data_IF_319625902576
#
_entry.id   IF_319625902576
#
_cell.length_a   1.000
_cell.length_b   1.000
_cell.length_c   1.000
_cell.angle_alpha   90.00
_cell.angle_beta   90.00
_cell.angle_gamma   90.00
#
_symmetry.space_group_name_H-M   'P 1'
#
loop_
_entity.id
_entity.type
_entity.pdbx_description
1 polymer ?
#
# COMPACT_ATOMS: atom_id res chain seq x y z
N UNK A 1 -11.61 26.99 15.02
CA UNK A 1 -10.25 26.20 15.61
C UNK A 1 -9.77 27.33 16.36
N UNK A 2 -9.61 26.98 18.13
CA UNK A 2 -8.86 27.55 19.17
C UNK A 2 -7.37 27.96 18.41
N UNK A 3 -7.56 29.10 18.48
CA UNK A 3 -6.26 29.83 18.08
C UNK A 3 -4.65 29.09 18.89
N UNK A 4 -3.85 28.60 18.16
CA UNK A 4 -2.64 27.82 18.48
C UNK A 4 -1.74 28.56 19.90
N UNK A 5 -1.70 29.87 20.04
CA UNK A 5 -1.46 30.78 21.32
C UNK A 5 -2.36 30.58 22.80
N UNK A 6 -3.56 30.08 21.98
CA UNK A 6 -3.97 30.01 23.40
C UNK A 6 -4.53 28.19 24.04
N UNK A 7 -3.47 27.86 23.30
CA UNK A 7 -3.77 26.13 23.62
C UNK A 7 -2.54 26.28 25.18
N UNK A 8 -3.27 25.78 25.94
CA UNK A 8 -2.35 26.09 27.37
C UNK A 8 -1.34 24.42 27.42
N UNK A 9 -0.28 24.74 27.44
CA UNK A 9 1.59 23.76 27.16
C UNK A 9 1.33 22.65 28.18
N UNK A 10 1.08 21.69 27.82
CA UNK A 10 1.41 20.55 28.96
C UNK A 10 1.72 20.64 29.84
N UNK A 11 1.56 20.32 30.83
CA UNK A 11 2.58 20.82 32.08
C UNK A 11 3.78 19.65 32.03
N UNK A 12 3.59 18.58 31.42
CA UNK A 12 4.80 17.88 30.99
C UNK A 12 4.51 17.57 29.13
N UNK A 13 5.69 18.07 28.62
CA UNK A 13 6.48 17.93 27.01
C UNK A 13 6.64 16.27 26.63
N UNK A 14 6.52 15.20 26.71
CA UNK A 14 6.97 14.52 25.96
C UNK A 14 8.39 14.26 25.23
N UNK A 15 9.53 14.18 26.05
CA UNK A 15 10.88 14.69 25.32
C UNK A 15 10.15 13.26 23.94
N UNK A 16 11.21 14.14 22.47
CA UNK A 16 11.88 13.13 21.67
C UNK A 16 12.26 12.46 22.23
N UNK A 17 12.17 10.70 21.43
CA UNK A 17 13.67 9.88 22.20
C UNK A 17 14.94 10.47 21.32
N UNK A 18 16.46 10.12 22.26
CA UNK A 18 17.37 11.24 21.93
C UNK A 18 18.25 9.88 20.67
N UNK A 19 17.86 9.10 20.33
CA UNK A 19 18.30 8.47 18.98
C UNK A 19 17.27 8.65 18.11
N UNK A 20 15.76 8.76 18.44
CA UNK A 20 15.19 9.55 16.99
C UNK A 20 15.77 10.14 15.76
N UNK A 21 15.89 9.61 14.63
CA UNK A 21 16.19 10.04 13.50
C UNK A 21 14.97 9.38 12.74
N UNK A 22 14.63 10.98 11.90
CA UNK A 22 13.45 11.11 11.13
C UNK A 22 13.90 10.59 9.59
N UNK A 23 13.60 9.56 9.25
CA UNK A 23 14.07 8.72 8.09
C UNK A 23 14.12 9.51 6.20
N UNK A 24 12.91 10.72 6.49
CA UNK A 24 13.00 11.58 5.60
C UNK A 24 14.42 12.82 5.28
N UNK A 25 14.91 12.87 6.59
CA UNK A 25 16.25 13.63 6.51
C UNK A 25 17.59 12.76 6.13
N UNK A 26 17.12 11.43 6.44
CA UNK A 26 18.50 10.63 5.80
C UNK A 26 18.54 10.93 4.03
N UNK A 27 16.86 10.92 3.79
CA UNK A 27 16.69 10.55 2.37
C UNK A 27 17.35 12.14 1.77
N UNK A 28 16.73 13.36 2.44
CA UNK A 28 17.58 14.54 2.19
C UNK A 28 18.99 14.65 2.18
N UNK A 29 19.46 14.12 2.67
CA UNK A 29 20.74 13.92 2.94
C UNK A 29 21.62 13.42 2.04
N UNK A 30 21.25 12.34 1.73
CA UNK A 30 21.86 11.66 0.67
C UNK A 30 21.69 12.15 -0.64
N UNK A 31 20.60 12.93 -0.77
CA UNK A 31 20.15 13.51 -1.74
C UNK A 31 21.14 14.74 -2.04
N UNK A 32 21.49 15.11 -1.43
CA UNK A 32 22.30 16.09 -0.86
C UNK A 32 23.71 15.87 -1.36
N UNK A 33 24.02 14.92 -0.83
CA UNK A 33 25.29 14.15 -0.73
C UNK A 33 25.58 14.14 -2.54
N UNK A 34 24.34 13.51 -2.91
CA UNK A 34 24.71 12.91 -4.65
C UNK A 34 25.09 14.37 -5.56
N UNK A 35 24.07 15.54 -5.35
CA UNK A 35 24.29 16.53 -5.92
C UNK A 35 25.29 17.53 -5.55
N UNK A 36 25.96 17.23 -4.37
CA UNK A 36 27.13 17.84 -4.24
C UNK A 36 28.27 17.52 -4.77
N UNK A 37 28.18 15.94 -4.72
CA UNK A 37 29.51 15.07 -5.50
C UNK A 37 30.18 15.63 -6.75
N UNK A 38 29.34 16.11 -7.87
CA UNK A 38 29.50 16.10 -8.92
C UNK A 38 29.44 15.03 -9.93
N UNK A 39 29.40 13.97 -9.44
CA UNK A 39 29.37 12.69 -10.15
C UNK A 39 27.85 11.88 -9.66
N UNK A 40 27.28 12.83 -9.99
CA UNK A 40 25.53 12.01 -9.81
C UNK A 40 25.64 11.24 -11.41
N UNK A 41 24.47 9.98 -11.12
CA UNK A 41 24.23 9.38 -11.95
C UNK A 41 22.94 8.52 -12.24
N UNK A 42 21.83 8.76 -13.38
CA UNK A 42 20.86 8.21 -13.31
C UNK A 42 20.00 6.91 -12.63
N UNK A 43 19.45 6.67 -12.02
CA UNK A 43 18.54 5.97 -11.49
C UNK A 43 16.93 5.90 -11.87
N UNK A 44 16.59 4.88 -12.35
CA UNK A 44 15.07 4.60 -13.04
C UNK A 44 14.45 3.49 -12.18
N UNK A 45 13.80 3.23 -11.03
CA UNK A 45 12.77 2.35 -10.72
C UNK A 45 11.52 2.36 -11.68
N UNK A 46 11.16 1.32 -12.35
CA UNK A 46 10.06 0.58 -13.24
C UNK A 46 9.32 -0.59 -11.58
N UNK A 47 8.05 -0.49 -11.15
CA UNK A 47 7.26 -1.22 -10.53
C UNK A 47 6.06 -1.74 -11.16
N UNK A 48 6.17 -2.83 -12.00
CA UNK A 48 4.74 -3.41 -12.44
C UNK A 48 3.94 -4.42 -11.76
N UNK A 49 2.99 -3.98 -12.05
CA UNK A 49 1.69 -4.34 -11.17
C UNK A 49 0.82 -5.47 -12.45
N UNK A 50 -0.31 -5.74 -12.02
CA UNK A 50 -1.35 -7.04 -12.58
C UNK A 50 -1.73 -5.86 -13.69
N UNK A 51 -2.54 -6.26 -14.75
CA UNK A 51 -2.76 -5.59 -16.14
C UNK A 51 -1.83 -4.82 -16.83
N UNK A 52 -0.21 -5.03 -16.39
CA UNK A 52 0.72 -4.50 -17.49
C UNK A 52 1.03 -3.30 -16.57
N UNK A 53 0.54 -2.27 -15.58
CA UNK A 53 0.67 -1.42 -15.01
C UNK A 53 1.21 -0.90 -14.46
N UNK A 54 2.55 -0.10 -14.93
CA UNK A 54 4.04 0.27 -14.29
C UNK A 54 3.99 1.74 -13.90
N UNK A 55 4.63 1.77 -12.92
CA UNK A 55 4.70 3.12 -11.77
C UNK A 55 6.27 3.12 -11.92
N UNK A 56 6.61 4.42 -12.38
CA UNK A 56 8.12 4.93 -12.69
C UNK A 56 8.16 5.82 -11.55
N UNK A 57 10.09 6.06 -11.01
CA UNK A 57 10.92 7.08 -9.92
C UNK A 57 11.80 7.06 -10.53
N UNK A 58 11.58 8.17 -10.95
CA UNK A 58 13.31 8.62 -11.36
C UNK A 58 13.99 9.68 -10.04
N UNK A 59 15.20 9.35 -9.95
CA UNK A 59 16.09 9.62 -8.94
C UNK A 59 17.29 9.60 -9.78
N UNK A 60 18.59 9.83 -8.51
CA UNK A 60 20.06 9.92 -9.09
C UNK A 60 20.86 9.56 -7.83
N UNK A 61 21.93 8.92 -8.33
CA UNK A 61 22.38 8.07 -7.13
C UNK A 61 24.36 8.55 -7.62
N UNK A 62 25.00 8.20 -6.69
CA UNK A 62 26.53 8.50 -6.56
C UNK A 62 26.98 7.53 -7.98
N UNK A 63 27.83 7.95 -8.57
CA UNK A 63 29.03 7.44 -9.70
C UNK A 63 29.66 5.96 -8.81
N UNK A 64 29.52 4.73 -9.20
CA UNK A 64 30.36 3.64 -8.83
C UNK A 64 31.72 3.79 -8.24
N UNK A 65 32.39 4.95 -8.72
CA UNK A 65 33.69 5.75 -8.13
C UNK A 65 33.74 6.65 -7.44
N UNK A 66 32.45 7.07 -6.87
CA UNK A 66 32.37 8.33 -5.89
C UNK A 66 32.94 8.05 -4.51
N UNK A 67 32.83 8.50 -4.19
CA UNK A 67 33.60 8.68 -2.55
C UNK A 67 31.87 8.33 -2.03
N UNK A 68 31.82 7.79 -1.26
CA UNK A 68 30.44 7.21 -0.33
C UNK A 68 29.93 6.48 -1.13
N UNK A 69 29.59 5.94 -2.57
CA UNK A 69 29.49 5.12 -3.32
C UNK A 69 28.55 3.74 -2.61
N UNK A 70 28.80 3.03 -1.33
CA UNK A 70 28.53 2.34 -0.99
C UNK A 70 26.95 2.87 -0.37
N UNK A 71 26.95 4.46 -0.29
CA UNK A 71 25.36 4.86 0.58
C UNK A 71 24.71 3.92 -0.14
N UNK A 72 24.67 4.06 -1.76
CA UNK A 72 23.47 3.58 -2.87
C UNK A 72 22.71 2.47 -2.43
N UNK A 73 23.36 1.48 -1.85
CA UNK A 73 22.71 0.60 -1.37
C UNK A 73 21.91 0.46 -0.73
N UNK A 74 22.23 0.58 0.52
CA UNK A 74 21.09 0.84 1.97
C UNK A 74 19.93 1.69 1.38
N UNK A 75 20.24 2.95 0.37
CA UNK A 75 19.66 4.16 0.03
C UNK A 75 18.72 3.95 -0.50
N UNK A 76 18.90 2.77 -1.91
CA UNK A 76 17.90 2.47 -2.97
C UNK A 76 17.14 1.11 -2.57
N UNK A 77 17.69 0.36 -1.72
CA UNK A 77 16.74 -0.89 -0.70
C UNK A 77 15.66 -0.06 -0.27
N UNK A 78 15.79 0.69 0.88
CA UNK A 78 15.05 1.81 1.25
C UNK A 78 14.04 1.55 0.75
N UNK A 79 14.04 2.91 -0.53
CA UNK A 79 13.78 3.54 -1.56
C UNK A 79 12.37 2.49 -2.21
N UNK A 80 13.37 1.46 -2.60
CA UNK A 80 12.46 0.19 -3.62
C UNK A 80 11.40 -0.14 -2.36
N UNK A 81 11.80 -0.39 -1.20
CA UNK A 81 10.84 -1.44 -0.47
C UNK A 81 9.66 0.20 0.04
N UNK A 82 9.79 1.16 0.25
CA UNK A 82 8.92 2.20 -0.01
C UNK A 82 7.73 2.42 -0.96
N UNK A 83 9.23 1.93 -2.13
CA UNK A 83 8.09 2.27 -3.34
C UNK A 83 7.20 1.05 -3.75
N UNK A 84 7.61 -0.01 -3.26
CA UNK A 84 6.39 -1.12 -3.37
C UNK A 84 5.47 -1.31 -2.64
N UNK A 85 5.57 -1.00 -0.96
CA UNK A 85 4.61 -1.02 -0.29
C UNK A 85 3.49 0.22 -0.38
N UNK A 86 3.78 1.51 -1.04
CA UNK A 86 3.02 2.22 -1.42
C UNK A 86 2.10 1.95 -2.69
N UNK A 87 2.94 1.41 -3.68
CA UNK A 87 2.50 1.36 -5.09
C UNK A 87 1.92 0.19 -5.09
N UNK A 88 2.46 -1.19 -5.04
CA UNK A 88 2.51 -2.56 -4.89
C UNK A 88 3.18 -2.70 -6.35
N UNK A 89 3.83 -4.34 -6.59
CA UNK A 89 4.30 -4.93 -7.78
C UNK A 89 4.89 -6.01 -7.86
N UNK A 90 5.25 -6.64 -8.86
CA UNK A 90 5.79 -8.10 -8.58
C UNK A 90 7.49 -8.17 -9.22
N UNK A 91 7.30 -7.30 -10.20
CA UNK A 91 8.61 -6.90 -10.55
C UNK A 91 8.85 -5.78 -11.10
N UNK A 92 10.29 -5.54 -10.26
CA UNK A 92 11.26 -4.23 -10.18
C UNK A 92 12.27 -4.07 -11.52
N UNK A 93 11.79 -3.25 -12.48
CA UNK A 93 13.19 -2.92 -13.21
C UNK A 93 13.94 -1.58 -12.56
N UNK A 94 15.51 -1.92 -12.54
CA UNK A 94 16.65 -1.06 -12.23
C UNK A 94 17.43 -0.45 -13.24
N UNK A 95 17.01 0.54 -13.57
CA UNK A 95 17.68 1.32 -14.69
C UNK A 95 18.92 2.32 -13.84
N UNK A 96 20.03 1.66 -13.93
CA UNK A 96 20.96 2.18 -13.51
C UNK A 96 22.33 1.51 -12.70
N UNK A 97 23.23 1.81 -12.18
CA UNK A 97 24.62 1.08 -12.00
C UNK A 97 23.96 -0.09 -11.54
N UNK A 98 24.24 -1.70 -12.63
CA UNK A 98 24.29 -2.72 -12.19
C UNK A 98 24.70 -2.95 -10.86
N UNK A 99 25.75 -2.48 -10.29
CA UNK A 99 26.01 -3.24 -9.08
C UNK A 99 24.28 -2.87 -7.60
N UNK A 100 23.73 -1.98 -8.28
CA UNK A 100 22.33 -1.51 -7.55
C UNK A 100 20.93 -2.76 -7.49
N UNK A 101 20.99 -3.16 -9.11
CA UNK A 101 20.21 -4.34 -9.54
C UNK A 101 20.29 -5.23 -8.78
N UNK A 102 22.16 -5.84 -8.96
CA UNK A 102 22.33 -7.48 -8.39
C UNK A 102 22.21 -6.98 -6.98
N UNK A 103 22.71 -6.01 -6.14
CA UNK A 103 22.15 -5.76 -4.61
C UNK A 103 20.71 -6.09 -4.41
N UNK A 104 19.91 -5.65 -5.58
CA UNK A 104 18.39 -5.91 -4.99
C UNK A 104 18.25 -6.81 -5.70
N UNK A 105 18.02 -7.69 -6.43
CA UNK A 105 18.14 -8.91 -6.56
C UNK A 105 18.67 -10.18 -5.53
N UNK A 106 19.71 -10.09 -4.60
CA UNK A 106 20.19 -10.49 -3.83
C UNK A 106 18.69 -10.11 -2.03
N UNK A 107 18.81 -9.08 -2.24
CA UNK A 107 17.74 -8.65 -1.08
C UNK A 107 16.70 -9.18 -1.49
N UNK A 108 15.82 -9.51 -2.77
CA UNK A 108 14.35 -9.96 -2.69
C UNK A 108 14.51 -11.34 -3.23
N UNK A 109 15.03 -11.82 -2.25
CA UNK A 109 15.47 -13.25 -2.83
C UNK A 109 14.77 -14.40 -1.65
N UNK A 110 14.51 -15.29 -2.16
CA UNK A 110 15.18 -16.37 -0.79
C UNK A 110 15.62 -16.71 0.68
N UNK A 111 15.64 -16.18 1.63
CA UNK A 111 16.49 -15.63 2.81
C UNK A 111 17.42 -14.64 2.38
N UNK A 112 17.05 -13.80 1.80
CA UNK A 112 17.35 -12.37 1.83
C UNK A 112 17.04 -11.26 2.69
N UNK A 113 17.58 -10.36 2.46
CA UNK A 113 16.99 -9.19 3.35
C UNK A 113 15.56 -8.38 3.38
N UNK A 114 15.06 -8.84 2.35
CA UNK A 114 13.45 -8.77 1.68
C UNK A 114 12.45 -10.42 1.06
N UNK A 115 13.15 -11.45 1.47
CA UNK A 115 12.74 -12.12 1.71
C UNK A 115 11.16 -12.37 1.95
N UNK A 116 10.63 -11.58 2.87
CA UNK A 116 9.12 -11.69 3.41
C UNK A 116 8.45 -10.79 1.99
N UNK A 117 9.38 -9.40 1.95
CA UNK A 117 8.45 -8.71 0.90
C UNK A 117 8.31 -9.24 -0.72
N UNK A 118 9.25 -10.51 -1.33
CA UNK A 118 9.09 -10.79 -2.03
C UNK A 118 7.70 -11.75 -2.46
N UNK A 119 8.04 -12.66 -1.57
CA UNK A 119 7.37 -13.74 -0.94
C UNK A 119 5.73 -13.20 -1.42
N UNK A 120 5.39 -11.91 -0.68
CA UNK A 120 4.48 -11.55 -0.20
C UNK A 120 3.60 -10.98 -1.30
N UNK A 121 4.48 -10.01 -1.74
CA UNK A 121 4.14 -9.54 -3.08
C UNK A 121 3.82 -10.41 -4.65
N UNK A 122 4.96 -11.73 -4.53
CA UNK A 122 4.43 -12.56 -5.71
C UNK A 122 3.31 -13.37 -5.29
N UNK A 123 2.85 -13.62 -3.91
CA UNK A 123 1.77 -14.18 -3.79
C UNK A 123 0.34 -13.22 -4.10
N UNK A 124 0.44 -12.11 -3.64
CA UNK A 124 -0.30 -11.02 -3.75
C UNK A 124 -1.05 -10.70 -5.20
N UNK A 125 -0.10 -10.37 -6.25
CA UNK A 125 0.07 -10.67 -7.85
C UNK A 125 -0.23 -11.86 -8.50
N UNK A 126 0.05 -13.11 -7.49
CA UNK A 126 -0.13 -14.47 -8.23
C UNK A 126 1.17 -14.50 -9.73
N UNK A 127 2.69 -14.21 -9.03
CA UNK A 127 3.66 -14.19 -9.73
C UNK A 127 4.86 -14.14 -9.23
N UNK A 128 6.11 -14.91 -9.83
CA UNK A 128 7.15 -14.94 -9.29
C UNK A 128 7.81 -13.74 -8.93
N UNK A 129 8.07 -13.14 -7.78
CA UNK A 129 8.44 -12.05 -7.62
C UNK A 129 10.07 -11.64 -8.59
N UNK A 130 10.34 -10.24 -9.51
CA UNK A 130 11.46 -10.61 -9.97
C UNK A 130 12.37 -9.15 -9.81
N UNK A 131 13.51 -9.49 -9.96
CA UNK A 131 14.23 -7.91 -10.30
C UNK A 131 15.36 -7.55 -11.57
N UNK A 132 15.00 -6.89 -12.27
CA UNK A 132 15.53 -7.04 -13.90
C UNK A 132 16.58 -5.66 -13.75
N UNK A 133 18.15 -5.39 -14.21
CA UNK A 133 18.93 -5.00 -14.41
C UNK A 133 18.75 -4.02 -15.96
N UNK A 134 18.93 -3.14 -15.81
CA UNK A 134 18.80 -2.54 -17.44
C UNK A 134 19.78 -1.08 -17.62
N UNK A 135 19.73 -1.03 -18.86
CA UNK A 135 19.78 0.37 -18.60
C UNK A 135 19.28 1.73 -18.69
N UNK A 136 19.30 2.84 -17.74
CA UNK A 136 18.02 3.68 -17.56
C UNK A 136 16.99 3.73 -18.63
N UNK A 137 17.31 3.73 -19.62
CA UNK A 137 16.78 4.24 -20.98
C UNK A 137 16.41 2.87 -21.33
N UNK A 138 16.12 1.59 -21.08
CA UNK A 138 15.47 0.70 -21.09
C UNK A 138 14.08 0.21 -20.29
N UNK A 139 13.95 1.32 -19.37
CA UNK A 139 13.40 1.07 -18.62
C UNK A 139 11.91 1.20 -18.87
N UNK A 140 10.41 0.46 -18.70
CA UNK A 140 9.66 1.00 -19.58
C UNK A 140 8.75 2.14 -19.12
N UNK A 141 8.20 2.46 -19.84
CA UNK A 141 7.58 4.16 -19.40
C UNK A 141 6.32 3.82 -18.83
N UNK A 142 6.15 4.67 -18.19
CA UNK A 142 4.97 4.71 -16.88
C UNK A 142 3.77 4.24 -17.70
N UNK A 143 2.73 3.12 -16.91
CA UNK A 143 1.97 3.04 -17.20
C UNK A 143 0.71 3.36 -15.79
N UNK A 144 0.19 4.14 -15.36
CA UNK A 144 -0.63 4.35 -14.28
C UNK A 144 -2.15 4.27 -14.87
N UNK A 145 -2.94 4.03 -13.81
CA UNK A 145 -4.55 3.81 -14.66
C UNK A 145 -5.34 4.54 -13.61
N UNK A 146 -5.84 5.53 -13.52
CA UNK A 146 -6.72 6.34 -12.61
C UNK A 146 -8.27 6.17 -12.88
N UNK A 147 -8.97 5.88 -11.76
CA UNK A 147 -10.56 5.61 -11.94
C UNK A 147 -11.24 6.63 -11.66
N UNK A 148 -11.97 7.43 -12.07
CA UNK A 148 -12.60 8.55 -11.40
C UNK A 148 -13.58 8.03 -10.31
N UNK A 149 -13.46 8.24 -9.42
CA UNK A 149 -14.87 8.10 -8.31
C UNK A 149 -15.96 9.11 -8.98
N UNK A 150 -16.69 8.72 -8.73
CA UNK A 150 -18.07 9.69 -9.46
C UNK A 150 -18.80 10.39 -8.30
N UNK A 151 -18.32 10.65 -6.81
CA UNK A 151 -18.83 11.08 -5.98
C UNK A 151 -20.44 11.55 -6.00
N UNK A 152 -21.05 10.70 -6.95
CA UNK A 152 -22.49 10.30 -7.26
C UNK A 152 -23.15 10.26 -5.44
N UNK A 153 -24.34 11.10 -5.11
CA UNK A 153 -24.96 11.10 -3.77
C UNK A 153 -26.18 10.73 -3.97
N UNK A 154 -26.90 10.72 -4.94
CA UNK A 154 -28.30 10.59 -5.38
C UNK A 154 -29.12 9.00 -5.68
N UNK A 155 -29.89 9.22 -5.25
CA UNK A 155 -30.42 7.39 -4.93
C UNK A 155 -29.97 7.26 -3.77
N UNK A 156 -30.86 5.44 -3.45
CA UNK A 156 -30.61 4.60 -2.62
C UNK A 156 -29.44 3.35 -2.37
N UNK A 157 -28.95 3.90 -1.43
CA UNK A 157 -27.14 3.38 -1.52
C UNK A 157 -26.55 2.92 -0.15
N UNK A 158 -25.80 1.94 0.33
CA UNK A 158 -25.21 1.39 1.31
C UNK A 158 -23.88 1.70 1.21
N UNK A 159 -23.02 2.24 2.67
CA UNK A 159 -22.02 1.92 3.10
C UNK A 159 -21.85 1.30 3.53
N UNK A 160 -20.64 0.23 3.57
CA UNK A 160 -20.64 -0.59 4.66
C UNK A 160 -18.66 -0.62 4.95
N UNK A 161 -18.59 -0.82 5.78
CA UNK A 161 -17.04 -0.51 6.66
C UNK A 161 -16.73 -1.81 7.38
N UNK A 162 -15.96 -2.92 6.64
CA UNK A 162 -15.87 -4.17 6.97
C UNK A 162 -14.22 -4.61 7.63
N UNK A 163 -14.42 -3.12 8.88
CA UNK A 163 -13.35 -3.28 9.83
C UNK A 163 -13.11 -4.88 10.61
N UNK A 164 -11.58 -4.68 11.05
CA UNK A 164 -11.49 -5.96 11.95
C UNK A 164 -11.71 -6.28 13.20
N UNK A 165 -12.60 -4.89 14.02
CA UNK A 165 -12.65 -4.85 15.18
C UNK A 165 -13.94 -4.67 15.27
N UNK A 166 -15.07 -4.13 14.26
CA UNK A 166 -15.69 -4.28 14.41
C UNK A 166 -16.47 -4.06 12.40
N UNK A 167 -17.93 -4.06 12.57
CA UNK A 167 -18.18 -3.59 11.20
C UNK A 167 -19.72 -2.75 11.50
N UNK A 168 -19.50 -1.36 10.26
CA UNK A 168 -20.46 -0.42 10.16
C UNK A 168 -20.85 -0.40 9.16
N UNK A 169 -22.86 -0.16 8.88
CA UNK A 169 -23.28 0.20 7.92
C UNK A 169 -24.01 1.16 7.99
N UNK A 170 -24.18 1.78 6.56
CA UNK A 170 -24.96 3.11 6.69
C UNK A 170 -25.86 3.15 5.36
N UNK A 171 -27.52 2.94 5.50
CA UNK A 171 -28.33 3.59 4.23
C UNK A 171 -28.40 5.12 4.41
N UNK A 172 -28.31 5.35 3.22
CA UNK A 172 -28.05 6.77 2.34
C UNK A 172 -29.18 6.98 1.35
N UNK A 173 -30.00 7.75 1.24
CA UNK A 173 -31.23 8.61 0.87
C UNK A 173 -30.79 9.53 0.03
N UNK A 174 -30.27 10.12 -1.32
CA UNK A 174 -30.10 11.31 -1.67
C UNK A 174 -28.95 11.85 -0.99
N UNK A 175 -27.73 11.60 -0.50
CA UNK A 175 -26.88 11.79 0.12
C UNK A 175 -27.40 12.01 1.75
N UNK A 176 -28.34 11.88 2.23
CA UNK A 176 -28.52 11.66 3.58
C UNK A 176 -28.85 10.25 4.35
N UNK A 177 -28.23 10.39 5.55
CA UNK A 177 -27.63 8.67 5.96
C UNK A 177 -29.23 8.90 7.05
N UNK A 178 -29.85 8.24 6.72
CA UNK A 178 -31.33 7.27 7.13
C UNK A 178 -31.41 6.29 8.13
N UNK A 179 -30.32 5.39 8.34
CA UNK A 179 -30.02 4.13 9.27
C UNK A 179 -28.57 4.45 9.32
N UNK A 180 -27.79 3.97 10.07
CA UNK A 180 -26.31 3.76 10.60
C UNK A 180 -26.50 3.20 12.01
N UNK A 181 -25.16 1.82 11.95
CA UNK A 181 -25.12 1.02 13.01
C UNK A 181 -23.70 0.80 12.72
N UNK A 182 -23.30 0.52 13.89
CA UNK A 182 -22.02 -0.28 14.24
C UNK A 182 -22.26 -1.67 15.23
N UNK A 183 -21.52 -2.30 14.77
CA UNK A 183 -21.76 -3.57 15.63
C UNK A 183 -20.18 -4.47 16.10
N UNK A 184 -19.51 -4.71 17.02
CA UNK A 184 -18.21 -5.23 17.68
C UNK A 184 -18.58 -6.45 17.10
N UNK A 185 -17.09 -6.99 16.45
CA UNK A 185 -17.22 -8.35 15.71
C UNK A 185 -15.86 -8.51 15.71
N UNK A 186 -15.14 -10.55 15.79
CA UNK A 186 -13.86 -10.70 16.15
C UNK A 186 -13.63 -11.77 14.48
N UNK A 187 -13.78 -11.23 12.77
CA UNK A 187 -13.73 -12.17 12.06
C UNK A 187 -12.16 -12.51 11.57
N UNK A 188 -11.47 -12.03 12.05
CA UNK A 188 -9.65 -12.29 12.18
C UNK A 188 -9.69 -13.51 12.53
N UNK A 189 -10.23 -14.18 13.43
CA UNK A 189 -9.81 -15.67 14.07
C UNK A 189 -10.90 -16.72 13.24
N UNK A 190 -12.04 -16.13 12.87
CA UNK A 190 -12.78 -16.81 12.18
C UNK A 190 -12.70 -17.59 10.89
N UNK A 191 -12.71 -19.16 10.78
CA UNK A 191 -11.99 -19.65 9.93
C UNK A 191 -12.99 -19.95 9.04
N UNK A 192 -14.18 -19.90 9.20
CA UNK A 192 -15.33 -20.72 8.18
C UNK A 192 -15.70 -19.58 7.63
N UNK A 193 -15.84 -19.40 6.25
CA UNK A 193 -16.33 -17.94 5.10
C UNK A 193 -17.72 -18.12 5.70
N UNK A 194 -18.31 -18.78 6.09
CA UNK A 194 -19.83 -18.70 5.80
C UNK A 194 -20.01 -17.48 7.05
N UNK A 195 -19.18 -18.01 8.25
CA UNK A 195 -19.24 -16.41 9.14
C UNK A 195 -19.29 -15.07 8.52
N UNK A 196 -18.09 -15.03 8.14
CA UNK A 196 -18.05 -13.49 7.46
C UNK A 196 -19.32 -13.01 6.01
N UNK A 197 -19.21 -14.12 5.11
CA UNK A 197 -20.80 -13.77 4.25
C UNK A 197 -21.80 -13.51 5.25
N UNK A 198 -22.42 -14.41 5.99
CA UNK A 198 -23.78 -13.79 6.87
C UNK A 198 -23.57 -12.53 7.70
N UNK A 199 -22.46 -12.38 8.33
CA UNK A 199 -22.64 -11.23 9.05
C UNK A 199 -22.92 -10.13 8.12
N UNK A 200 -21.61 -10.27 6.68
CA UNK A 200 -21.96 -8.91 5.74
C UNK A 200 -23.09 -8.40 5.17
N UNK A 201 -24.32 -9.71 4.76
CA UNK A 201 -24.65 -9.94 3.93
C UNK A 201 -26.14 -9.59 5.50
N UNK A 202 -26.38 -9.98 6.54
CA UNK A 202 -27.02 -9.42 7.16
C UNK A 202 -27.03 -7.89 7.63
N UNK A 203 -25.55 -7.14 7.74
CA UNK A 203 -25.83 -5.93 7.98
C UNK A 203 -26.34 -5.20 6.81
N UNK A 204 -26.03 -5.85 5.21
CA UNK A 204 -26.79 -4.80 4.05
C UNK A 204 -27.71 -4.76 4.12
N UNK A 205 -28.43 -6.68 4.38
CA UNK A 205 -29.62 -5.93 4.36
C UNK A 205 -30.90 -5.76 5.37
N UNK A 206 -29.90 -5.51 6.83
CA UNK A 206 -30.65 -4.77 7.65
C UNK A 206 -30.73 -2.74 7.09
N UNK A 207 -29.60 -2.14 6.48
CA UNK A 207 -29.59 -1.49 5.83
C UNK A 207 -30.25 -1.08 4.66
N UNK A 208 -30.69 -2.47 3.99
CA UNK A 208 -31.79 -2.09 3.05
C UNK A 208 -32.82 -2.05 3.39
N UNK A 209 -33.50 -2.15 4.72
CA UNK A 209 -34.62 -2.54 5.31
C UNK A 209 -35.09 -1.44 5.26
N UNK A 210 -34.45 -0.05 5.48
CA UNK A 210 -34.67 1.32 5.67
C UNK A 210 -34.99 2.47 4.46
N UNK A 211 -34.73 1.68 3.22
CA UNK A 211 -34.63 2.45 1.55
C UNK A 211 -36.10 1.34 0.93
N UNK A 212 -36.52 2.14 -0.16
CA UNK A 212 -37.72 1.80 -0.69
C UNK A 212 -36.70 1.01 -1.64
N UNK A 213 -35.43 0.80 -1.91
CA UNK A 213 -34.47 -0.33 -2.83
C UNK A 213 -33.55 -0.02 -2.64
N UNK A 214 -32.19 -0.61 -3.23
CA UNK A 214 -31.04 -0.68 -3.23
C UNK A 214 -30.30 0.00 -4.54
N UNK A 215 -30.07 1.35 -4.80
CA UNK A 215 -29.17 1.67 -6.48
C UNK A 215 -27.53 0.98 -6.09
N UNK A 216 -27.02 1.13 -5.25
CA UNK A 216 -25.65 0.85 -4.95
C UNK A 216 -24.74 0.59 -3.81
N UNK A 217 -23.80 -0.12 -3.92
CA UNK A 217 -23.57 -0.69 -2.44
C UNK A 217 -22.00 -0.27 -2.44
N UNK A 218 -21.74 0.63 -1.27
CA UNK A 218 -20.27 1.07 -1.77
C UNK A 218 -19.62 -0.05 -0.26
N UNK A 219 -17.66 -0.63 -0.42
CA UNK A 219 -17.74 -1.56 0.44
C UNK A 219 -15.93 -0.92 1.15
N UNK A 220 -15.83 -0.12 2.22
CA UNK A 220 -14.25 0.01 2.70
C UNK A 220 -14.08 -1.29 3.45
N UNK A 221 -12.78 -2.03 2.78
CA UNK A 221 -12.01 -2.89 3.67
C UNK A 221 -10.55 -2.79 3.30
N UNK A 222 -10.19 -3.38 4.78
CA UNK A 222 -8.63 -3.46 4.86
C UNK A 222 -8.10 -4.27 4.06
N UNK A 223 -7.02 -4.16 2.98
CA UNK A 223 -7.04 -5.05 2.02
C UNK A 223 -6.25 -5.14 0.97
N UNK A 224 -5.99 -5.81 0.22
CA UNK A 224 -5.37 -5.86 -1.78
C UNK A 224 -6.10 -7.03 -2.15
N UNK A 225 -7.29 -5.49 -2.70
CA UNK A 225 -8.16 -6.52 -3.88
C UNK A 225 -8.16 -6.40 -5.16
N UNK A 226 -8.05 -7.31 -6.05
CA UNK A 226 -7.30 -7.00 -7.30
C UNK A 226 -8.44 -7.88 -7.99
N UNK A 227 -9.19 -6.79 -9.46
CA UNK A 227 -10.30 -7.39 -10.33
C UNK A 227 -11.03 -7.93 -9.20
N UNK A 228 -11.65 -7.91 -8.28
CA UNK A 228 -12.90 -8.29 -7.55
C UNK A 228 -12.58 -9.47 -6.53
N UNK A 229 -11.36 -9.95 -6.80
CA UNK A 229 -10.76 -11.24 -5.79
C UNK A 229 -10.05 -10.24 -4.96
N UNK A 230 -10.17 -11.06 -3.91
CA UNK A 230 -9.83 -10.40 -1.86
C UNK A 230 -8.09 -11.27 -2.64
N UNK A 231 -7.25 -10.85 -2.21
CA UNK A 231 -5.83 -11.28 -2.20
C UNK A 231 -5.13 -11.92 -0.97
N UNK A 232 -5.34 -10.41 -0.34
CA UNK A 232 -4.95 -10.37 0.90
C UNK A 232 -6.10 -9.64 2.25
N UNK A 233 -6.56 -10.35 3.09
CA UNK A 233 -7.95 -8.76 3.74
C UNK A 233 -7.64 -9.28 5.28
N UNK A 234 -7.70 -7.52 6.21
CA UNK A 234 -7.47 -8.03 7.48
C UNK A 234 -8.88 -9.29 8.08
N UNK A 235 -9.86 -9.17 7.07
CA UNK A 235 -11.15 -9.94 7.50
C UNK A 235 -11.00 -11.48 7.76
N UNK A 236 -10.15 -11.92 6.50
CA UNK A 236 -10.35 -12.76 6.27
C UNK A 236 -8.80 -13.58 6.57
N UNK A 237 -8.51 -13.38 7.62
CA UNK A 237 -7.17 -13.74 8.12
C UNK A 237 -6.99 -15.21 9.22
N UNK A 238 -8.25 -15.70 9.45
CA UNK A 238 -8.27 -16.90 10.08
C UNK A 238 -8.65 -17.79 9.24
N UNK A 239 -9.09 -17.74 7.80
CA UNK A 239 -9.96 -18.34 6.58
C UNK A 239 -8.75 -19.45 5.93
N UNK A 240 -8.18 -20.61 6.51
CA UNK A 240 -7.57 -21.66 5.72
C UNK A 240 -7.50 -21.48 4.20
N UNK A 241 -6.27 -21.73 3.46
CA UNK A 241 -5.87 -21.09 2.29
C UNK A 241 -6.49 -21.89 1.11
N UNK A 242 -6.81 -23.23 1.76
CA UNK A 242 -7.90 -24.08 0.61
C UNK A 242 -9.35 -23.91 0.90
N UNK A 243 -9.26 -23.09 1.97
CA UNK A 243 -11.25 -22.51 1.63
C UNK A 243 -11.04 -21.04 1.39
N UNK A 244 -9.79 -20.15 1.58
CA UNK A 244 -10.11 -18.88 0.73
C UNK A 244 -9.97 -18.90 -0.59
N UNK A 245 -9.40 -19.68 -1.40
CA UNK A 245 -8.80 -19.37 -2.89
C UNK A 245 -10.23 -20.48 -3.75
N UNK A 246 -11.49 -21.27 -3.27
CA UNK A 246 -12.17 -21.48 -3.32
C UNK A 246 -13.62 -21.13 -3.60
#
# INVERSE_FOLDING_TARGET
MWPENQLPKPKVVPPLDEDFRPGVLANHAFLEKVRSSRKAVPLVLGLERGGGLISVYRTEVLDPSAEGAELNLPYVERLVKTLLWARGGWKIYVGGPPQIGEWLQQCYSPGGLRAFDEDFMGGVYEHKFTVQTMAPEQVPEEREQTVAIGRHLDGCRIGFDAGASDRKVAAVIEGESVFEEEVVWHPRTQADPNYHYHHIMSALHMAAAHMPRVDAIGVSAAGIYIDNRVRVASLFRGVPKERFDT
#
